data_IF_152024895711
#
_entry.id   IF_152024895711
#
_cell.length_a   1.000
_cell.length_b   1.000
_cell.length_c   1.000
_cell.angle_alpha   90.00
_cell.angle_beta   90.00
_cell.angle_gamma   90.00
#
_symmetry.space_group_name_H-M   'P 1'
#
loop_
_entity.id
_entity.type
_entity.pdbx_description
1 polymer ?
#
# COMPACT_ATOMS: atom_id res chain seq x y z
N UNK A 1 -16.81 0.22 22.64
CA UNK A 1 -16.01 -1.44 21.77
C UNK A 1 -15.06 -1.08 21.32
N UNK A 2 -14.17 -2.25 22.24
CA UNK A 2 -13.08 -2.25 22.82
C UNK A 2 -12.02 -2.05 21.43
N UNK A 3 -10.99 -1.14 21.00
CA UNK A 3 -10.12 -0.67 20.03
C UNK A 3 -8.86 -1.16 20.72
N UNK A 4 -8.70 -2.16 21.44
CA UNK A 4 -7.39 -2.41 21.81
C UNK A 4 -6.11 -3.48 21.13
N UNK A 5 -6.68 -3.91 19.74
CA UNK A 5 -6.19 -4.73 18.87
C UNK A 5 -5.46 -4.34 17.93
N UNK A 6 -5.80 -2.59 17.80
CA UNK A 6 -4.97 -2.33 16.03
C UNK A 6 -3.90 -0.87 16.43
N UNK A 7 -3.55 -0.65 17.76
CA UNK A 7 -2.64 0.09 17.76
C UNK A 7 -1.48 0.22 17.82
N UNK A 8 -0.72 -1.45 17.62
CA UNK A 8 0.47 -1.59 17.40
C UNK A 8 0.76 -1.39 15.21
N UNK A 9 -0.16 -1.93 14.98
CA UNK A 9 0.11 -1.68 13.11
C UNK A 9 -0.13 -0.17 13.13
N UNK A 10 -1.33 0.32 13.51
CA UNK A 10 -1.31 1.71 13.54
C UNK A 10 0.17 2.68 13.59
N UNK A 11 0.82 2.27 14.27
CA UNK A 11 1.86 2.54 15.22
C UNK A 11 3.18 2.48 14.05
N UNK A 12 3.46 1.61 13.50
CA UNK A 12 4.04 1.15 12.25
C UNK A 12 4.02 1.59 10.63
N UNK A 13 2.39 2.12 10.60
CA UNK A 13 1.84 1.98 9.58
C UNK A 13 0.84 3.05 9.77
N UNK A 14 1.64 4.46 9.72
CA UNK A 14 0.21 5.19 9.51
C UNK A 14 -0.53 5.40 8.32
N UNK A 15 -1.78 4.83 8.58
CA UNK A 15 -2.66 4.80 7.47
C UNK A 15 -3.44 5.93 7.68
N UNK A 16 -3.30 6.85 6.58
CA UNK A 16 -3.64 8.35 6.48
C UNK A 16 -5.44 8.19 6.17
N UNK A 17 -6.09 9.00 6.58
CA UNK A 17 -7.64 9.42 6.05
C UNK A 17 -7.51 9.90 4.83
N UNK A 18 -8.38 9.24 4.06
CA UNK A 18 -8.34 9.48 2.70
C UNK A 18 -9.30 11.36 2.88
N UNK A 19 -8.71 12.01 2.42
CA UNK A 19 -9.47 13.22 1.92
C UNK A 19 -10.40 13.76 0.52
N UNK A 20 -10.60 12.67 0.22
CA UNK A 20 -11.29 13.35 -1.47
C UNK A 20 -12.37 13.12 -1.43
N UNK A 21 -13.11 13.20 -2.60
CA UNK A 21 -14.60 12.39 -2.84
C UNK A 21 -14.81 11.22 -2.31
N UNK A 22 -16.21 11.17 -1.82
CA UNK A 22 -16.39 9.59 -1.63
C UNK A 22 -16.82 9.09 -2.47
N UNK A 23 -16.00 8.12 -3.14
CA UNK A 23 -16.12 7.27 -3.98
C UNK A 23 -15.64 5.74 -4.07
N UNK A 24 -16.18 4.99 -4.15
CA UNK A 24 -15.51 3.48 -3.57
C UNK A 24 -14.25 2.81 -4.09
N UNK A 25 -14.36 3.17 -5.87
CA UNK A 25 -12.70 3.37 -6.22
C UNK A 25 -11.56 3.95 -5.64
N UNK A 26 -12.27 5.39 -5.01
CA UNK A 26 -11.34 6.13 -4.91
C UNK A 26 -10.74 5.58 -3.45
N UNK A 27 -11.46 5.19 -3.02
CA UNK A 27 -11.14 4.98 -1.49
C UNK A 27 -10.44 3.59 -1.74
N UNK A 28 -10.76 2.54 -2.51
CA UNK A 28 -10.08 1.26 -2.94
C UNK A 28 -8.79 1.63 -3.40
N UNK A 29 -8.55 2.75 -4.14
CA UNK A 29 -7.58 3.67 -4.72
C UNK A 29 -6.61 3.82 -4.08
N UNK A 30 -7.04 4.36 -2.95
CA UNK A 30 -6.27 5.08 -1.75
C UNK A 30 -5.26 4.16 -0.90
N UNK A 31 -6.40 3.19 -0.16
CA UNK A 31 -5.81 2.11 0.46
C UNK A 31 -4.97 1.36 -0.74
N UNK A 32 -4.70 0.68 -1.63
CA UNK A 32 -3.77 0.44 -2.35
C UNK A 32 -2.08 0.93 -2.28
N UNK A 33 -2.95 2.32 -3.00
CA UNK A 33 -1.43 3.52 -2.48
C UNK A 33 -0.59 3.36 -1.27
N UNK A 34 -1.59 3.43 -0.02
CA UNK A 34 -1.06 3.26 1.30
C UNK A 34 -0.38 1.80 1.38
N UNK A 35 -1.00 1.15 1.21
CA UNK A 35 -0.29 -0.18 1.68
C UNK A 35 1.21 -0.43 0.59
N UNK A 36 0.82 0.11 -0.70
CA UNK A 36 2.16 0.11 -1.24
C UNK A 36 3.23 0.87 -1.12
N UNK A 37 3.39 1.87 -0.69
CA UNK A 37 3.97 2.67 0.38
C UNK A 37 4.75 2.49 1.11
N UNK A 38 3.47 1.72 1.96
CA UNK A 38 4.29 0.80 3.64
C UNK A 38 5.31 -0.47 2.50
N UNK A 39 4.64 -1.28 1.84
CA UNK A 39 5.68 -2.00 1.33
C UNK A 39 6.92 -1.78 0.86
N UNK A 40 7.14 -0.46 -0.04
CA UNK A 40 8.13 0.32 -0.49
C UNK A 40 9.23 0.64 1.16
N UNK A 41 8.50 0.68 1.93
CA UNK A 41 9.43 1.71 3.26
C UNK A 41 9.75 0.26 3.92
N UNK A 42 9.63 -0.84 3.76
CA UNK A 42 9.97 -1.94 4.56
C UNK A 42 10.90 -2.46 3.70
N UNK A 43 10.73 -2.52 2.19
CA UNK A 43 11.64 -3.28 1.37
C UNK A 43 13.02 -2.19 1.66
N UNK A 44 12.81 -0.94 1.47
CA UNK A 44 13.91 0.00 1.93
C UNK A 44 14.74 -0.22 3.26
N UNK A 45 14.15 -0.13 4.41
CA UNK A 45 14.74 -0.83 5.63
C UNK A 45 15.15 -2.32 5.99
N UNK A 46 14.72 -3.05 4.84
CA UNK A 46 15.42 -4.40 5.05
C UNK A 46 16.91 -4.59 3.86
N UNK A 47 16.88 -3.31 3.09
CA UNK A 47 18.08 -3.41 2.39
C UNK A 47 19.20 -2.49 3.64
N UNK A 48 18.50 -1.02 3.57
CA UNK A 48 19.62 -0.52 4.71
C UNK A 48 20.73 -1.13 5.68
N UNK A 49 19.59 -1.73 6.57
CA UNK A 49 19.97 -2.99 7.52
C UNK A 49 20.55 -3.75 6.86
N UNK A 50 21.03 -4.14 5.94
CA UNK A 50 21.58 -5.46 4.99
C UNK A 50 20.90 -6.70 4.86
N UNK A 51 19.76 -6.85 5.11
CA UNK A 51 18.63 -7.90 5.35
C UNK A 51 18.48 -8.56 3.99
N UNK A 52 18.53 -7.36 3.10
CA UNK A 52 17.97 -7.73 1.29
C UNK A 52 19.60 -6.77 0.87
N UNK A 53 19.92 -7.86 -0.32
CA UNK A 53 20.82 -7.39 -1.43
C UNK A 53 19.49 -6.23 -2.47
N UNK A 54 21.35 -5.38 -3.04
CA UNK A 54 20.37 -4.10 -4.05
C UNK A 54 19.56 -4.90 -4.89
N UNK A 55 20.13 -6.00 -5.51
CA UNK A 55 19.28 -6.98 -6.78
C UNK A 55 17.70 -7.06 -6.14
N UNK A 56 18.01 -7.76 -5.26
CA UNK A 56 16.69 -8.24 -4.26
C UNK A 56 15.66 -7.77 -3.87
N UNK A 57 16.18 -6.31 -3.30
CA UNK A 57 15.27 -5.08 -3.30
C UNK A 57 14.75 -4.60 -4.22
N UNK A 58 16.13 -4.42 -5.14
CA UNK A 58 15.10 -4.19 -6.16
C UNK A 58 14.10 -4.86 -7.21
N UNK A 59 14.39 -5.83 -7.58
CA UNK A 59 13.02 -7.16 -7.75
C UNK A 59 11.94 -7.12 -6.97
N UNK A 60 11.96 -6.61 -5.98
CA UNK A 60 10.45 -6.99 -5.15
C UNK A 60 10.17 -5.64 -5.26
N UNK A 61 10.88 -4.50 -5.59
CA UNK A 61 10.14 -2.73 -5.83
C UNK A 61 9.54 -3.33 -7.27
N UNK A 62 10.24 -4.04 -8.23
CA UNK A 62 9.93 -3.85 -9.59
C UNK A 62 8.25 -5.28 -9.23
N UNK A 63 8.32 -5.97 -8.46
CA UNK A 63 7.26 -6.99 -8.22
C UNK A 63 6.17 -5.80 -7.92
N UNK A 64 6.57 -5.05 -6.77
CA UNK A 64 5.44 -4.54 -5.92
C UNK A 64 4.53 -3.56 -6.99
N UNK A 65 5.46 -2.61 -7.38
CA UNK A 65 5.05 -1.72 -9.11
C UNK A 65 4.25 -2.45 -9.52
N UNK A 66 4.53 -4.01 -10.45
CA UNK A 66 3.30 -4.46 -11.21
C UNK A 66 2.47 -4.62 -10.81
N UNK A 67 2.17 -5.05 -8.76
CA UNK A 67 0.90 -5.86 -8.94
C UNK A 67 -0.14 -4.11 -8.65
N UNK A 68 0.87 -2.98 -8.02
CA UNK A 68 0.37 -1.99 -7.99
C UNK A 68 -0.63 -1.42 -9.34
N UNK A 69 0.26 -1.20 -10.16
CA UNK A 69 0.01 -1.13 -11.79
C UNK A 69 -1.54 -1.99 -12.05
N UNK A 70 -1.77 -3.51 -11.52
CA UNK A 70 -2.78 -3.95 -11.84
C UNK A 70 -3.85 -4.19 -11.35
N UNK A 71 -3.43 -3.62 -9.56
CA UNK A 71 -4.35 -3.41 -9.25
C UNK A 71 -5.23 -1.75 -9.17
N UNK A 72 -4.98 -1.15 -9.72
CA UNK A 72 -5.31 0.19 -10.41
C UNK A 72 -6.06 0.17 -11.97
N UNK A 73 -5.87 -0.92 -12.95
CA UNK A 73 -6.05 -1.07 -13.67
C UNK A 73 -7.45 -2.15 -13.35
N UNK A 74 -7.67 -2.59 -12.74
CA UNK A 74 -8.65 -3.27 -12.17
C UNK A 74 -10.06 -2.61 -11.72
N UNK A 75 -9.49 -1.66 -10.81
CA UNK A 75 -10.42 -0.15 -10.00
C UNK A 75 -11.04 0.40 -11.36
N UNK A 76 -10.16 1.10 -12.59
CA UNK A 76 -10.74 1.25 -13.81
C UNK A 76 -11.72 0.52 -14.45
N UNK A 77 -11.38 -0.59 -14.25
CA UNK A 77 -12.97 -1.68 -14.89
C UNK A 77 -13.96 -1.94 -13.87
N UNK A 78 -14.09 -0.96 -13.08
CA UNK A 78 -15.39 -1.30 -12.22
C UNK A 78 -16.03 -0.34 -13.39
N UNK A 79 -17.66 -0.55 -13.39
CA UNK A 79 -18.68 0.50 -13.97
C UNK A 79 -18.77 1.42 -12.72
N UNK A 80 -18.96 2.64 -13.02
CA UNK A 80 -19.04 3.41 -12.28
C UNK A 80 -20.48 3.85 -11.70
N UNK A 81 -21.32 2.63 -11.83
CA UNK A 81 -22.59 2.56 -11.03
C UNK A 81 -22.66 2.52 -9.60
N UNK A 82 -22.04 3.24 -8.39
CA UNK A 82 -22.88 3.03 -7.42
C UNK A 82 -22.65 4.42 -6.67
#
# INVERSE_FOLDING_TARGET
MDRSRNTKVGLLYPCYRYQGPFKLADLAFNANLQEFAHQVGYISSFHTNGKLSTEEACARLQQLWQQFEQSKRNLDQLPSNF
#
